data_IF_679195138688
#
_entry.id   IF_679195138688
#
_cell.length_a   1.000
_cell.length_b   1.000
_cell.length_c   1.000
_cell.angle_alpha   90.00
_cell.angle_beta   90.00
_cell.angle_gamma   90.00
#
_symmetry.space_group_name_H-M   'P 1'
#
loop_
_entity.id
_entity.type
_entity.pdbx_description
1 polymer ?
#
# COMPACT_ATOMS: atom_id res chain seq x y z
N UNK A 1 -5.77 -22.78 9.41
CA UNK A 1 -5.21 -22.33 7.94
C UNK A 1 -3.76 -22.41 8.38
N UNK A 2 -2.83 -23.32 8.31
CA UNK A 2 -1.72 -22.81 8.20
C UNK A 2 -0.83 -22.03 7.78
N UNK A 3 -0.72 -20.24 7.98
CA UNK A 3 0.05 -19.38 7.30
C UNK A 3 1.47 -19.65 6.95
N UNK A 4 2.25 -20.31 6.14
CA UNK A 4 3.33 -20.30 5.76
C UNK A 4 4.18 -19.22 5.62
N UNK A 5 5.41 -19.45 6.33
CA UNK A 5 6.48 -18.70 6.45
C UNK A 5 6.62 -17.50 5.58
N UNK A 6 6.37 -17.57 4.12
CA UNK A 6 6.14 -16.94 3.29
C UNK A 6 5.14 -16.10 2.53
N UNK A 7 4.05 -16.54 3.18
CA UNK A 7 2.77 -15.33 3.18
C UNK A 7 3.02 -14.32 3.65
N UNK A 8 3.14 -13.09 2.69
CA UNK A 8 3.26 -11.46 3.02
C UNK A 8 1.54 -11.06 2.59
N UNK A 9 1.34 -10.18 3.49
CA UNK A 9 -0.13 -9.72 3.33
C UNK A 9 -0.03 -7.84 3.08
N UNK A 10 -0.58 -7.23 2.74
CA UNK A 10 -0.58 -5.98 2.39
C UNK A 10 -1.63 -5.28 2.86
N UNK A 11 -1.91 -4.22 3.49
CA UNK A 11 -2.88 -3.10 3.74
C UNK A 11 -2.98 -1.99 3.04
N UNK A 12 -3.88 -1.44 2.45
CA UNK A 12 -3.91 0.19 1.28
C UNK A 12 -4.52 0.60 2.80
N UNK A 13 -3.60 2.03 3.24
CA UNK A 13 -3.98 2.79 3.91
C UNK A 13 -4.72 4.40 3.03
N UNK A 14 -5.93 4.73 2.57
CA UNK A 14 -6.29 5.64 1.74
C UNK A 14 -6.13 7.17 2.62
N UNK A 15 -6.02 8.38 2.49
CA UNK A 15 -5.93 9.57 3.27
C UNK A 15 -6.63 10.92 1.91
N UNK A 16 -7.86 10.95 2.04
CA UNK A 16 -8.63 12.32 1.89
C UNK A 16 -8.28 13.59 2.17
N UNK A 17 -7.26 14.17 1.52
CA UNK A 17 -7.15 15.66 1.85
C UNK A 17 -8.35 16.49 1.17
N UNK A 18 -9.31 17.87 1.91
CA UNK A 18 -9.52 18.76 1.40
C UNK A 18 -8.60 19.82 1.94
N UNK A 19 -8.18 20.65 1.13
CA UNK A 19 -8.10 21.76 0.96
C UNK A 19 -9.16 22.95 1.14
N UNK A 20 -8.90 24.16 2.04
CA UNK A 20 -9.92 25.25 2.17
C UNK A 20 -10.23 26.20 0.67
N UNK A 21 -9.83 25.39 -0.28
CA UNK A 21 -9.86 26.10 -1.73
C UNK A 21 -10.69 24.76 -2.78
N UNK A 22 -11.42 23.96 -1.80
CA UNK A 22 -12.58 23.00 -2.48
C UNK A 22 -10.98 22.17 -3.34
N UNK A 23 -9.81 22.78 -3.11
CA UNK A 23 -8.75 21.05 -4.22
C UNK A 23 -8.74 20.01 -3.05
N UNK A 24 -9.50 18.93 -3.64
CA UNK A 24 -9.51 17.49 -2.81
C UNK A 24 -8.16 16.93 -3.45
N UNK A 25 -7.20 15.77 -2.76
CA UNK A 25 -6.75 15.35 -3.45
C UNK A 25 -6.33 14.13 -2.25
N UNK A 26 -6.21 12.73 -2.88
CA UNK A 26 -5.96 11.53 -2.15
C UNK A 26 -4.45 11.17 -2.39
N UNK A 27 -4.03 10.30 -1.36
CA UNK A 27 -2.98 9.48 -1.05
C UNK A 27 -2.91 8.08 -0.65
N UNK A 28 -2.49 7.10 -0.82
CA UNK A 28 -2.70 6.05 -0.52
C UNK A 28 -1.52 4.94 -0.29
N UNK A 29 -1.00 4.70 0.98
CA UNK A 29 0.01 3.97 1.49
C UNK A 29 -0.30 2.60 1.47
N UNK A 30 0.86 1.61 1.19
CA UNK A 30 0.75 0.30 0.93
C UNK A 30 1.60 -0.41 2.01
N UNK A 31 0.54 -0.87 3.07
CA UNK A 31 1.66 -1.27 4.21
C UNK A 31 1.98 -3.01 3.73
N UNK A 32 2.91 -3.61 3.93
CA UNK A 32 3.56 -4.88 3.29
C UNK A 32 3.60 -5.67 5.12
N UNK A 33 2.85 -6.71 5.75
CA UNK A 33 3.35 -7.34 6.46
C UNK A 33 3.59 -8.96 6.57
N UNK A 34 4.89 -9.38 6.95
CA UNK A 34 5.25 -11.06 7.02
C UNK A 34 3.88 -12.06 8.15
N UNK A 35 4.07 -12.71 7.72
CA UNK A 35 2.94 -14.01 8.14
C UNK A 35 3.14 -14.19 10.07
N UNK A 36 3.99 -13.50 10.48
CA UNK A 36 3.81 -12.90 12.17
C UNK A 36 2.55 -11.77 12.29
N UNK A 37 2.69 -11.09 10.95
CA UNK A 37 1.66 -9.60 10.98
C UNK A 37 2.41 -8.72 11.56
N UNK A 38 4.58 -8.50 11.14
CA UNK A 38 5.20 -7.67 11.66
C UNK A 38 5.37 -6.52 10.15
N UNK A 39 5.05 -5.31 10.42
CA UNK A 39 5.29 -4.25 9.03
C UNK A 39 6.78 -4.66 8.62
N UNK A 40 6.95 -5.17 7.20
CA UNK A 40 8.38 -5.49 6.92
C UNK A 40 8.65 -4.01 5.86
N UNK A 41 7.40 -3.89 5.40
CA UNK A 41 8.09 -2.36 4.40
C UNK A 41 6.68 -1.46 4.39
N UNK A 42 6.85 -0.09 4.01
CA UNK A 42 5.85 0.71 3.94
C UNK A 42 6.03 1.27 2.53
N UNK A 43 5.34 1.52 1.62
CA UNK A 43 5.16 2.11 0.59
C UNK A 43 4.50 3.68 0.48
N UNK A 44 4.70 4.58 0.62
CA UNK A 44 4.24 5.72 0.55
C UNK A 44 3.39 6.20 -0.39
N UNK A 45 2.53 7.01 -0.91
CA UNK A 45 1.20 7.17 -2.01
C UNK A 45 1.75 7.99 -2.59
N UNK A 46 1.81 8.50 -3.76
CA UNK A 46 1.51 9.62 -3.95
C UNK A 46 0.92 10.56 -3.83
N UNK A 47 0.91 12.09 -3.88
CA UNK A 47 -0.90 12.31 -3.99
C UNK A 47 -1.45 12.60 -4.98
N UNK A 48 -2.34 12.34 -5.24
CA UNK A 48 -3.22 12.27 -6.93
C UNK A 48 -4.15 13.60 -6.51
N UNK A 49 -4.93 14.39 -7.32
CA UNK A 49 -5.72 15.15 -7.69
C UNK A 49 -7.04 14.58 -8.54
N UNK A 50 -7.04 13.52 -8.39
CA UNK A 50 -7.66 12.69 -9.36
C UNK A 50 -8.69 12.04 -8.41
N UNK A 51 -8.81 10.37 -9.22
CA UNK A 51 -9.86 9.69 -7.83
C UNK A 51 -9.05 8.83 -6.92
N UNK A 52 -9.73 8.81 -5.97
CA UNK A 52 -9.18 7.51 -4.77
C UNK A 52 -8.71 6.24 -5.68
N UNK A 53 -9.56 5.59 -6.18
CA UNK A 53 -8.94 4.59 -7.05
C UNK A 53 -7.60 4.43 -7.64
N UNK A 54 -7.39 5.37 -8.43
CA UNK A 54 -6.30 5.71 -8.82
C UNK A 54 -4.93 5.64 -7.68
N UNK A 55 -5.26 6.28 -6.61
CA UNK A 55 -4.64 6.24 -5.73
C UNK A 55 -4.37 4.49 -4.87
N UNK A 56 -5.47 4.21 -5.06
CA UNK A 56 -5.47 2.30 -4.63
C UNK A 56 -4.82 1.46 -5.47
N UNK A 57 -4.82 1.74 -6.59
CA UNK A 57 -4.36 1.08 -7.77
C UNK A 57 -2.84 1.04 -7.42
N UNK A 58 -2.44 2.45 -8.00
CA UNK A 58 -0.39 2.40 -7.76
C UNK A 58 -0.18 1.67 -6.20
N UNK A 59 -1.04 2.09 -5.04
CA UNK A 59 -0.12 1.43 -3.59
C UNK A 59 -0.68 0.04 -3.58
N UNK A 60 -1.77 -0.55 -4.45
CA UNK A 60 -1.67 -1.84 -5.08
C UNK A 60 -0.54 -2.58 -5.59
N UNK A 61 -0.54 -1.81 -6.93
CA UNK A 61 0.68 -2.51 -7.84
C UNK A 61 1.89 -2.18 -6.88
N UNK A 62 2.28 -1.52 -5.80
CA UNK A 62 3.43 -1.30 -5.33
C UNK A 62 3.63 -2.19 -3.94
N UNK A 63 2.67 -3.15 -3.70
CA UNK A 63 2.33 -3.17 -2.54
C UNK A 63 2.84 -4.62 -3.40
N UNK A 64 2.36 -4.93 -4.66
CA UNK A 64 2.23 -6.20 -5.55
C UNK A 64 4.03 -6.73 -5.29
N UNK A 65 4.29 -5.79 -6.37
CA UNK A 65 6.14 -5.27 -6.64
C UNK A 65 7.21 -5.84 -5.19
N UNK A 66 6.21 -5.29 -4.16
CA UNK A 66 7.67 -5.41 -2.84
C UNK A 66 7.33 -7.05 -2.60
N UNK A 67 6.60 -7.23 -2.22
CA UNK A 67 5.76 -8.89 -1.96
C UNK A 67 6.70 -9.48 -3.20
N UNK A 68 6.99 -9.16 -4.23
CA UNK A 68 7.68 -10.51 -5.37
C UNK A 68 8.96 -10.35 -4.92
N UNK A 69 10.01 -9.31 -4.31
CA UNK A 69 10.97 -8.64 -4.08
C UNK A 69 11.29 -9.21 -3.15
N UNK A 70 10.79 -9.37 -2.01
CA UNK A 70 10.46 -9.78 -0.95
C UNK A 70 10.29 -11.31 -0.80
N UNK A 71 10.02 -11.94 -1.71
CA UNK A 71 9.87 -13.28 -2.11
C UNK A 71 11.19 -13.59 -2.99
N UNK A 72 11.71 -12.97 -3.72
CA UNK A 72 12.76 -13.40 -4.78
C UNK A 72 14.27 -13.37 -3.54
N UNK A 73 14.51 -12.58 -3.05
CA UNK A 73 15.64 -11.69 -1.86
C UNK A 73 15.23 -13.38 -0.17
N UNK A 74 14.30 -13.59 -0.02
CA UNK A 74 14.22 -14.67 1.11
C UNK A 74 14.47 -15.92 0.57
#
# INVERSE_FOLDING_TARGET
MRRHPSDYSFEIVTVHHVADNDVTCFTADAIVRNAAGDEVARLPGKRMHTYVEAAEDDAVAAARQAIRELRRGG
#
